data_IF_288738146398
#
_entry.id   IF_288738146398
#
_cell.length_a   1.000
_cell.length_b   1.000
_cell.length_c   1.000
_cell.angle_alpha   90.00
_cell.angle_beta   90.00
_cell.angle_gamma   90.00
#
_symmetry.space_group_name_H-M   'P 1'
#
loop_
_entity.id
_entity.type
_entity.pdbx_description
1 polymer ?
#
# COMPACT_ATOMS: atom_id res chain seq x y z
N UNK A 1 -19.55 18.42 -7.61
CA UNK A 1 -18.79 17.38 -7.36
C UNK A 1 -17.46 17.52 -6.13
N UNK A 2 -17.63 16.68 -5.28
CA UNK A 2 -16.67 16.73 -4.49
C UNK A 2 -15.42 15.53 -4.78
N UNK A 3 -14.28 16.01 -4.47
CA UNK A 3 -12.69 15.48 -4.94
C UNK A 3 -11.96 14.70 -3.84
N UNK A 4 -11.96 13.09 -4.48
CA UNK A 4 -11.27 12.22 -3.86
C UNK A 4 -10.05 11.51 -4.39
N UNK A 5 -8.99 11.69 -2.85
CA UNK A 5 -7.50 10.88 -3.48
C UNK A 5 -7.70 9.82 -2.69
N UNK A 6 -7.27 8.43 -3.32
CA UNK A 6 -7.32 7.46 -2.29
C UNK A 6 -6.07 6.11 -2.52
N UNK A 7 -5.49 5.61 -1.72
CA UNK A 7 -4.19 4.64 -2.09
C UNK A 7 -5.24 3.38 -2.28
N UNK A 8 -4.76 2.54 -2.90
CA UNK A 8 -5.45 1.04 -2.41
C UNK A 8 -4.24 -0.24 -3.03
N UNK A 9 -3.95 -1.27 -1.97
CA UNK A 9 -3.10 -2.36 -2.03
C UNK A 9 -4.12 -3.49 -3.04
N UNK A 10 -3.70 -4.06 -4.06
CA UNK A 10 -4.72 -5.17 -5.01
C UNK A 10 -3.68 -6.26 -5.06
N UNK A 11 -4.41 -6.92 -5.73
CA UNK A 11 -4.02 -8.06 -6.84
C UNK A 11 -4.69 -7.76 -8.29
N UNK A 12 -3.87 -8.27 -9.31
CA UNK A 12 -4.87 -7.82 -10.33
C UNK A 12 -4.21 -8.76 -11.49
N UNK A 13 -4.66 -9.33 -12.44
CA UNK A 13 -4.39 -10.04 -13.38
C UNK A 13 -5.65 -9.45 -15.14
N UNK A 14 -4.81 -9.37 -16.08
CA UNK A 14 -5.26 -9.22 -17.10
C UNK A 14 -6.53 -9.87 -17.74
N UNK A 15 -7.67 -8.95 -17.99
CA UNK A 15 -8.93 -9.60 -18.32
C UNK A 15 -9.57 -8.67 -19.21
N UNK A 16 -9.99 -9.57 -20.08
CA UNK A 16 -11.18 -8.49 -20.80
C UNK A 16 -12.69 -8.13 -20.46
N UNK A 17 -13.26 -7.39 -20.90
CA UNK A 17 -14.85 -6.62 -20.37
C UNK A 17 -15.64 -8.07 -20.59
N UNK A 18 -15.77 -8.43 -21.26
CA UNK A 18 -16.06 -9.97 -21.61
C UNK A 18 -16.55 -10.83 -21.02
N UNK A 19 -15.12 -11.07 -20.16
CA UNK A 19 -14.47 -12.43 -19.69
C UNK A 19 -14.91 -11.94 -18.63
N UNK A 20 -14.70 -10.85 -17.49
CA UNK A 20 -15.76 -10.22 -16.49
C UNK A 20 -16.62 -10.52 -16.33
N UNK A 21 -18.15 -9.75 -17.41
CA UNK A 21 -19.36 -10.50 -16.97
C UNK A 21 -19.25 -11.72 -17.20
N UNK A 22 -18.78 -12.81 -17.97
CA UNK A 22 -18.73 -14.23 -17.65
C UNK A 22 -18.81 -14.87 -16.54
N UNK A 23 -17.41 -14.58 -15.97
CA UNK A 23 -16.73 -14.61 -14.43
C UNK A 23 -17.98 -14.07 -13.27
N UNK A 24 -18.69 -13.10 -13.72
CA UNK A 24 -19.54 -12.49 -12.24
C UNK A 24 -21.11 -13.05 -13.09
N UNK A 25 -21.54 -14.19 -14.15
CA UNK A 25 -22.75 -14.41 -14.42
C UNK A 25 -23.54 -13.49 -15.32
N UNK A 26 -22.89 -12.48 -15.53
CA UNK A 26 -23.48 -10.86 -16.21
C UNK A 26 -23.79 -11.43 -17.35
N UNK A 27 -24.60 -10.27 -18.14
CA UNK A 27 -24.71 -10.24 -19.68
C UNK A 27 -23.80 -8.88 -20.02
N UNK A 28 -22.86 -9.00 -20.97
CA UNK A 28 -22.67 -7.47 -21.23
C UNK A 28 -23.44 -6.48 -21.54
N UNK A 29 -23.57 -5.54 -20.95
CA UNK A 29 -24.21 -4.36 -21.47
C UNK A 29 -24.56 -4.17 -22.93
N UNK A 30 -25.39 -3.77 -23.63
CA UNK A 30 -25.62 -3.88 -25.32
C UNK A 30 -24.75 -2.58 -25.46
N UNK A 31 -23.98 -1.56 -25.17
CA UNK A 31 -23.21 -0.50 -25.40
C UNK A 31 -22.06 -0.46 -25.12
N UNK A 32 -21.82 -1.57 -24.46
CA UNK A 32 -20.19 -1.95 -23.95
C UNK A 32 -20.09 -2.92 -25.22
N UNK A 33 -18.29 -2.33 -25.40
CA UNK A 33 -17.03 -3.33 -25.87
C UNK A 33 -16.88 -4.71 -25.11
N UNK A 34 -17.18 -5.78 -25.41
CA UNK A 34 -16.54 -6.83 -24.68
C UNK A 34 -14.86 -7.38 -24.60
N UNK A 35 -14.55 -6.55 -26.20
CA UNK A 35 -12.75 -6.56 -26.27
C UNK A 35 -12.13 -6.00 -25.62
N UNK A 36 -12.80 -5.01 -25.12
CA UNK A 36 -12.23 -4.05 -24.02
C UNK A 36 -10.91 -4.34 -23.03
N UNK A 37 -9.58 -4.19 -23.39
CA UNK A 37 -8.49 -4.75 -22.40
C UNK A 37 -8.99 -4.23 -21.21
N UNK A 38 -8.99 -5.04 -20.19
CA UNK A 38 -8.93 -4.50 -18.98
C UNK A 38 -8.49 -5.37 -17.63
N UNK A 39 -8.51 -5.02 -16.10
CA UNK A 39 -8.04 -5.92 -15.22
C UNK A 39 -9.16 -5.88 -14.45
N UNK A 40 -9.02 -7.59 -13.69
CA UNK A 40 -9.74 -8.03 -12.57
C UNK A 40 -8.58 -7.51 -11.54
N UNK A 41 -9.73 -6.81 -10.82
CA UNK A 41 -8.75 -6.22 -9.70
C UNK A 41 -9.45 -6.91 -8.04
N UNK A 42 -8.97 -7.01 -7.37
CA UNK A 42 -9.05 -7.28 -6.03
C UNK A 42 -8.27 -6.72 -4.89
N UNK A 43 -9.31 -5.98 -4.32
CA UNK A 43 -8.82 -5.08 -3.01
C UNK A 43 -8.52 -5.76 -1.76
N UNK A 44 -7.46 -5.63 -1.41
CA UNK A 44 -6.84 -6.54 -0.42
C UNK A 44 -6.91 -5.67 1.15
N UNK A 45 -7.39 -4.92 0.90
CA UNK A 45 -6.95 -3.55 2.32
C UNK A 45 -8.34 -3.18 2.78
N UNK A 46 -9.47 -3.57 2.10
CA UNK A 46 -10.95 -3.76 2.80
C UNK A 46 -12.22 -3.95 2.17
N UNK A 47 -13.22 -4.19 2.23
CA UNK A 47 -14.31 -4.12 1.96
C UNK A 47 -14.57 -5.99 1.68
N UNK A 48 -16.38 -5.98 1.74
CA UNK A 48 -16.54 -7.46 1.51
C UNK A 48 -15.99 -8.29 0.75
N UNK A 49 -15.84 -9.14 0.33
CA UNK A 49 -16.05 -9.85 -0.86
C UNK A 49 -16.99 -10.21 -1.62
N UNK A 50 -17.31 -10.11 -3.13
CA UNK A 50 -18.73 -9.73 -3.61
C UNK A 50 -18.72 -11.26 -4.69
N UNK A 51 -17.18 -12.42 -4.47
CA UNK A 51 -17.78 -13.67 -5.56
C UNK A 51 -16.96 -14.49 -4.46
N UNK A 52 -17.58 -15.81 -4.66
CA UNK A 52 -16.65 -17.08 -3.69
C UNK A 52 -15.60 -17.62 -4.15
N UNK A 53 -14.90 -16.75 -5.19
CA UNK A 53 -13.57 -17.16 -5.45
C UNK A 53 -12.36 -16.32 -5.12
N UNK A 54 -12.82 -15.16 -4.13
CA UNK A 54 -11.41 -14.40 -3.89
C UNK A 54 -11.56 -13.93 -2.46
N UNK A 55 -10.74 -13.84 -1.82
CA UNK A 55 -10.87 -12.85 -0.40
C UNK A 55 -11.38 -11.59 -0.21
N UNK A 56 -11.04 -11.03 -1.14
CA UNK A 56 -11.01 -9.38 -0.79
C UNK A 56 -12.26 -9.29 -2.24
N UNK A 57 -12.83 -7.94 -2.31
CA UNK A 57 -14.33 -7.42 -3.14
C UNK A 57 -13.27 -7.28 -4.79
N UNK A 58 -13.81 -7.63 -5.43
CA UNK A 58 -13.42 -7.80 -7.32
C UNK A 58 -14.48 -6.57 -7.68
N UNK A 59 -13.55 -6.27 -8.40
CA UNK A 59 -14.00 -5.32 -9.61
C UNK A 59 -13.28 -4.95 -11.33
N UNK A 60 -13.19 -4.75 -12.08
CA UNK A 60 -12.97 -4.78 -13.46
C UNK A 60 -12.83 -3.86 -13.62
N UNK A 61 -11.49 -2.92 -14.07
CA UNK A 61 -10.96 -1.41 -14.65
C UNK A 61 -10.51 -2.09 -16.02
N UNK A 62 -10.69 -0.48 -16.72
CA UNK A 62 -10.28 -0.43 -17.92
C UNK A 62 -8.86 -0.17 -17.59
N UNK A 63 -8.23 -1.09 -18.73
CA UNK A 63 -6.48 -0.87 -18.78
C UNK A 63 -6.14 0.74 -18.68
N UNK A 64 -6.10 1.42 -19.28
CA UNK A 64 -5.97 3.14 -19.57
C UNK A 64 -5.99 3.07 -17.84
N UNK A 65 -7.34 3.35 -17.59
CA UNK A 65 -7.78 3.55 -15.94
C UNK A 65 -6.94 3.06 -14.86
N UNK A 66 -6.18 1.26 -15.45
CA UNK A 66 -6.05 0.84 -14.35
C UNK A 66 -4.15 1.39 -14.55
N UNK A 67 -3.58 1.52 -15.29
CA UNK A 67 -2.12 1.38 -15.72
C UNK A 67 -1.67 2.91 -15.33
N UNK A 68 -2.85 3.78 -15.30
CA UNK A 68 -2.65 5.28 -14.55
C UNK A 68 -2.99 5.15 -12.96
N UNK A 69 -3.72 4.57 -12.41
CA UNK A 69 -4.13 4.19 -11.17
C UNK A 69 -3.38 3.73 -10.04
N UNK A 70 -2.71 2.63 -10.55
CA UNK A 70 -2.32 1.34 -9.78
C UNK A 70 -0.88 1.51 -10.66
N UNK A 71 0.14 1.10 -9.89
CA UNK A 71 1.93 0.51 -9.97
C UNK A 71 1.97 -0.58 -9.08
N UNK A 72 2.76 -1.55 -9.96
CA UNK A 72 3.90 -2.81 -9.13
C UNK A 72 4.03 -2.50 -8.07
N UNK A 73 4.21 -2.84 -7.01
CA UNK A 73 4.52 -2.59 -5.39
C UNK A 73 6.29 -2.60 -5.23
N UNK A 74 6.55 -3.12 -6.28
CA UNK A 74 8.23 -2.58 -6.62
C UNK A 74 8.43 -1.37 -7.65
N UNK A 75 8.99 0.16 -7.03
CA UNK A 75 8.86 1.16 -7.82
C UNK A 75 7.63 2.30 -7.09
N UNK A 76 7.65 2.52 -6.35
CA UNK A 76 6.72 2.85 -5.52
C UNK A 76 7.21 4.27 -4.90
N UNK A 77 6.10 5.07 -5.53
CA UNK A 77 6.27 6.46 -4.75
C UNK A 77 6.74 6.56 -3.31
N UNK A 78 7.25 7.73 -2.59
CA UNK A 78 7.36 7.48 -1.04
C UNK A 78 5.53 7.95 -0.54
N UNK A 79 4.50 8.49 -1.74
CA UNK A 79 3.73 8.38 -0.72
C UNK A 79 2.75 7.17 -0.97
N UNK A 80 3.03 6.01 -1.63
CA UNK A 80 2.75 4.97 -1.78
C UNK A 80 3.41 3.59 -0.58
N UNK A 81 4.52 3.96 -0.44
CA UNK A 81 5.61 3.43 0.75
C UNK A 81 4.94 3.89 2.08
N UNK A 82 4.45 4.94 2.07
CA UNK A 82 4.20 5.64 3.64
C UNK A 82 2.77 4.88 3.75
N UNK A 83 1.79 4.31 3.15
CA UNK A 83 0.55 3.65 2.99
C UNK A 83 1.28 2.21 3.44
N UNK A 84 1.76 2.08 2.60
CA UNK A 84 2.50 0.47 3.14
C UNK A 84 3.35 0.11 4.61
N UNK A 85 3.80 1.23 5.03
CA UNK A 85 4.23 1.27 5.95
C UNK A 85 3.34 1.70 7.73
N UNK A 86 2.02 2.42 7.02
CA UNK A 86 0.88 2.30 8.30
C UNK A 86 0.40 1.27 8.05
N UNK A 87 0.14 0.08 7.11
CA UNK A 87 -0.06 -1.22 7.40
C UNK A 87 0.67 -1.99 7.68
N UNK A 88 1.88 -1.40 7.95
CA UNK A 88 2.73 -2.79 9.15
C UNK A 88 3.97 -3.42 7.67
N UNK A 89 3.54 -2.98 6.80
CA UNK A 89 4.78 -3.61 5.46
C UNK A 89 6.37 -2.43 6.13
N UNK A 90 7.51 -3.51 5.27
CA UNK A 90 9.06 -2.92 5.58
C UNK A 90 9.16 -2.21 4.33
N UNK A 91 9.83 -1.35 3.65
CA UNK A 91 10.12 -0.58 2.95
C UNK A 91 11.63 -0.58 2.51
N UNK A 92 12.60 -0.88 1.50
CA UNK A 92 13.59 -0.17 0.90
C UNK A 92 13.77 0.63 -0.05
N UNK A 93 14.31 0.97 -0.29
CA UNK A 93 14.87 1.71 -1.74
C UNK A 93 15.91 0.99 -2.70
N UNK A 94 15.67 0.71 -4.20
CA UNK A 94 16.41 -0.25 -4.85
C UNK A 94 17.43 1.35 -4.72
N UNK A 95 17.66 2.27 -4.94
CA UNK A 95 18.81 3.47 -4.56
C UNK A 95 19.92 3.57 -3.65
N UNK A 96 19.26 2.46 -2.20
CA UNK A 96 20.22 2.68 -1.45
C UNK A 96 21.69 1.94 -1.20
N UNK A 97 22.82 2.98 -0.67
CA UNK A 97 23.83 2.54 -0.71
C UNK A 97 24.10 1.34 0.49
N UNK A 98 24.06 0.13 0.04
CA UNK A 98 24.26 -1.48 0.58
C UNK A 98 23.15 -2.48 0.76
N UNK A 99 23.21 -3.63 1.34
CA UNK A 99 23.05 -4.81 1.17
C UNK A 99 21.71 -4.61 2.84
N UNK A 100 20.11 -5.08 2.61
CA UNK A 100 19.52 -5.30 3.53
C UNK A 100 19.49 -3.80 4.84
N UNK A 101 19.03 -2.99 4.11
CA UNK A 101 18.18 -1.07 4.63
C UNK A 101 16.69 -1.54 4.35
N UNK A 102 16.40 -0.97 5.23
CA UNK A 102 15.37 -1.02 5.23
C UNK A 102 14.50 0.05 6.60
N UNK A 103 13.17 0.00 6.39
CA UNK A 103 12.45 1.19 6.81
C UNK A 103 11.00 0.71 7.47
N UNK A 104 10.46 0.59 8.84
CA UNK A 104 9.33 0.31 8.99
C UNK A 104 8.78 1.15 10.09
N UNK A 105 7.32 1.19 10.53
CA UNK A 105 7.32 1.91 11.31
C UNK A 105 6.65 1.34 12.80
N UNK A 106 7.38 2.23 13.82
CA UNK A 106 6.98 1.40 15.21
C UNK A 106 5.94 2.14 15.51
N UNK A 107 4.69 1.88 16.38
CA UNK A 107 3.91 2.54 17.08
C UNK A 107 4.16 3.18 18.53
N UNK A 108 3.62 4.12 18.60
CA UNK A 108 3.99 4.88 19.96
C UNK A 108 3.45 3.95 21.23
N UNK A 109 2.26 3.15 21.36
CA UNK A 109 2.43 2.43 22.15
C UNK A 109 2.65 1.14 22.31
N UNK A 110 3.75 1.18 21.39
CA UNK A 110 5.08 -0.02 21.30
C UNK A 110 6.16 -0.08 22.04
N UNK A 111 6.39 1.32 22.16
CA UNK A 111 7.57 2.13 22.83
C UNK A 111 7.27 2.44 23.76
N UNK A 112 6.04 2.57 24.30
CA UNK A 112 5.14 2.97 25.48
C UNK A 112 6.04 1.99 26.69
N UNK A 113 5.12 0.76 25.55
CA UNK A 113 4.83 -0.59 26.50
C UNK A 113 6.20 -1.45 26.75
N UNK A 114 7.08 -1.03 25.94
CA UNK A 114 8.82 -2.02 25.70
C UNK A 114 9.53 -0.74 26.71
N UNK A 115 9.18 0.51 26.88
CA UNK A 115 10.10 1.55 28.14
C UNK A 115 9.43 1.70 29.54
N UNK A 116 8.23 0.99 29.82
CA UNK A 116 7.49 1.28 30.91
C UNK A 116 7.05 2.61 31.09
N UNK A 117 6.82 3.73 30.49
CA UNK A 117 6.88 4.98 30.73
C UNK A 117 6.08 5.65 29.22
N UNK A 118 5.36 6.77 29.15
CA UNK A 118 4.80 7.52 28.24
C UNK A 118 3.63 6.79 27.72
N UNK A 119 2.83 6.52 28.72
CA UNK A 119 1.06 5.84 28.42
C UNK A 119 0.37 7.08 28.09
N UNK A 120 0.38 8.45 28.50
CA UNK A 120 -0.66 9.19 29.02
C UNK A 120 -1.46 8.84 29.54
N UNK A 121 -1.12 8.20 30.56
CA UNK A 121 -2.41 8.23 31.71
C UNK A 121 -2.83 8.74 32.45
N UNK A 122 -2.12 9.81 33.00
CA UNK A 122 -1.97 11.20 33.81
C UNK A 122 -1.76 12.29 32.93
N UNK A 123 -2.31 13.46 34.06
CA UNK A 123 -2.14 14.92 33.45
C UNK A 123 -0.64 15.17 33.80
N UNK A 124 -0.27 15.13 32.05
CA UNK A 124 0.91 15.66 32.12
C UNK A 124 1.85 14.93 31.84
N UNK A 125 1.55 13.81 31.34
CA UNK A 125 2.31 12.68 31.00
C UNK A 125 2.43 12.66 29.60
N UNK A 126 3.85 12.62 29.34
CA UNK A 126 4.62 12.70 28.30
C UNK A 126 3.99 10.94 26.90
N UNK A 127 3.48 11.38 25.58
CA UNK A 127 3.49 10.29 24.90
C UNK A 127 4.40 9.88 23.68
N UNK A 128 4.70 8.50 23.49
CA UNK A 128 5.25 8.51 22.28
C UNK A 128 4.27 8.47 20.67
N UNK A 129 5.53 9.27 20.13
CA UNK A 129 5.03 9.90 18.80
C UNK A 129 5.32 7.65 17.93
N UNK A 130 4.15 7.51 17.09
CA UNK A 130 4.43 6.88 16.07
C UNK A 130 6.10 7.16 15.47
N UNK A 131 6.99 6.24 15.40
CA UNK A 131 8.38 6.44 14.61
C UNK A 131 8.47 5.56 13.50
N UNK A 132 9.65 6.14 12.40
CA UNK A 132 9.87 5.55 11.42
C UNK A 132 11.25 4.69 11.91
N UNK A 133 11.74 3.67 11.78
CA UNK A 133 12.92 3.27 12.40
C UNK A 133 13.72 2.50 10.84
N UNK A 134 14.83 3.03 10.65
CA UNK A 134 15.80 2.69 9.44
C UNK A 134 16.84 1.84 10.21
N UNK A 135 16.64 0.40 9.43
CA UNK A 135 17.80 -0.53 9.98
C UNK A 135 19.25 -0.25 8.51
N UNK A 136 19.96 0.26 9.19
CA UNK A 136 21.27 0.80 8.06
C UNK A 136 22.32 -0.42 7.76
N UNK A 137 23.14 -0.35 6.97
CA UNK A 137 23.76 -1.22 6.03
C UNK A 137 24.93 -2.15 7.19
N UNK A 138 25.03 -1.05 8.34
CA UNK A 138 26.00 -2.14 9.53
C UNK A 138 24.88 -2.82 10.43
N UNK A 139 23.71 -3.29 10.10
CA UNK A 139 23.02 -3.69 11.18
C UNK A 139 22.38 -3.24 12.17
N UNK A 140 22.53 -1.59 12.52
CA UNK A 140 22.42 -1.10 13.19
C UNK A 140 20.86 -0.28 13.36
N UNK A 141 20.18 -0.22 13.82
CA UNK A 141 18.38 0.51 14.03
C UNK A 141 18.82 1.82 14.95
N UNK A 142 17.78 3.08 13.90
CA UNK A 142 17.75 4.11 13.96
C UNK A 142 16.52 4.76 14.13
N UNK A 143 15.99 5.66 14.91
CA UNK A 143 14.98 6.20 14.61
C UNK A 143 15.39 6.93 12.86
N UNK A 144 14.47 7.14 12.05
CA UNK A 144 14.77 7.88 10.85
C UNK A 144 13.41 8.74 10.54
N UNK A 145 14.07 9.81 10.32
CA UNK A 145 13.44 10.86 9.40
C UNK A 145 13.88 11.01 7.67
N UNK A 146 12.78 10.37 6.81
CA UNK A 146 13.21 10.89 5.70
C UNK A 146 13.57 12.39 5.12
N UNK A 147 14.76 11.99 4.02
CA UNK A 147 15.38 12.96 3.41
C UNK A 147 14.64 13.73 2.38
N UNK A 148 14.27 15.04 1.62
CA UNK A 148 13.82 15.40 0.56
C UNK A 148 14.26 14.20 -0.68
N UNK A 149 15.00 14.06 -0.45
CA UNK A 149 15.24 12.69 -1.60
C UNK A 149 15.12 11.51 -1.67
N UNK A 150 14.53 11.03 -0.34
CA UNK A 150 13.76 9.72 -0.22
C UNK A 150 12.16 10.38 -0.30
N UNK A 151 12.08 11.60 0.04
CA UNK A 151 10.36 11.94 -0.04
C UNK A 151 9.94 11.97 -1.52
N UNK A 152 10.98 12.32 -2.36
CA UNK A 152 10.97 12.25 -3.94
C UNK A 152 11.64 11.28 -4.59
N UNK A 153 11.88 10.42 -3.86
CA UNK A 153 11.78 8.86 -4.81
C UNK A 153 10.82 8.09 -5.05
N UNK A 154 11.01 7.19 -6.10
CA UNK A 154 10.05 6.43 -6.76
C UNK A 154 10.05 5.25 -7.10
N UNK A 155 11.39 4.61 -6.42
CA UNK A 155 12.57 3.54 -6.40
C UNK A 155 11.73 2.59 -4.92
N UNK A 156 10.79 3.07 -4.30
CA UNK A 156 10.25 2.23 -3.19
C UNK A 156 9.94 0.91 -3.37
N UNK A 157 10.14 -0.04 -2.65
CA UNK A 157 9.55 -1.40 -2.63
C UNK A 157 9.70 -2.04 -1.16
N UNK A 158 8.30 -2.90 -1.11
CA UNK A 158 7.71 -3.53 -0.26
C UNK A 158 8.94 -4.91 0.21
N UNK A 159 9.28 -5.02 1.33
CA UNK A 159 9.88 -6.45 1.33
C UNK A 159 9.02 -7.80 2.50
#
# INVERSE_FOLDING_TARGET
>A
MTQHIGVKLINAFPMTRQAYNDFRGWQLPAGENGEDEGYLVEYLDGGKPNTDRFDGYVSWSPKEVFEKAYRPVSGLSFGLAMESLKQGKSLQRAGWNGKDQFVYLVKGEKLASALGYGFGEYVGEPTFNDTLVLKNSQNRLATWVPSIGDLMAEDWQII
#
